data_IF_521580833877
#
_entry.id   IF_521580833877
#
_cell.length_a   1.000
_cell.length_b   1.000
_cell.length_c   1.000
_cell.angle_alpha   90.00
_cell.angle_beta   90.00
_cell.angle_gamma   90.00
#
_symmetry.space_group_name_H-M   'P 1'
#
loop_
_entity.id
_entity.type
_entity.pdbx_description
1 polymer ?
#
# COMPACT_ATOMS: atom_id res chain seq x y z
N UNK A 1 -12.42 -12.98 0.79
CA UNK A 1 -11.31 -11.84 0.06
C UNK A 1 -10.46 -11.17 1.67
N UNK A 2 -8.63 -11.52 1.60
CA UNK A 2 -7.66 -10.99 1.98
C UNK A 2 -7.88 -10.01 2.56
N UNK A 3 -7.67 -9.38 3.49
CA UNK A 3 -7.76 -7.45 3.50
C UNK A 3 -5.89 -7.47 3.49
N UNK A 4 -5.14 -6.15 3.29
CA UNK A 4 -4.77 -5.76 3.23
C UNK A 4 -4.05 -4.32 3.71
N UNK A 5 -3.29 -3.55 4.86
CA UNK A 5 -3.33 -2.58 5.19
C UNK A 5 -1.87 -2.36 4.67
N UNK A 6 -1.61 -1.21 3.72
CA UNK A 6 -0.25 -0.56 3.12
C UNK A 6 0.06 0.44 3.57
N UNK A 7 1.22 0.53 4.32
CA UNK A 7 1.75 2.23 4.38
C UNK A 7 2.51 2.56 3.06
N UNK A 8 1.58 3.51 2.81
CA UNK A 8 2.32 4.32 1.47
C UNK A 8 2.97 5.65 1.47
N UNK A 9 3.62 5.27 1.26
CA UNK A 9 5.16 6.36 1.88
C UNK A 9 4.75 7.58 0.33
N UNK A 10 4.54 6.73 -0.84
CA UNK A 10 4.42 7.42 -2.10
C UNK A 10 5.87 7.21 -3.13
N UNK A 11 6.93 6.52 -1.88
CA UNK A 11 8.05 6.03 -2.75
C UNK A 11 7.83 4.90 -3.43
N UNK A 12 8.83 4.30 -4.55
CA UNK A 12 8.33 3.54 -5.69
C UNK A 12 8.22 2.16 -4.66
N UNK A 13 8.75 1.50 -3.56
CA UNK A 13 8.54 -0.12 -3.23
C UNK A 13 6.95 0.08 -2.75
N UNK A 14 6.78 1.32 -2.21
CA UNK A 14 5.17 1.35 -1.08
C UNK A 14 4.49 1.10 -2.46
N UNK A 15 4.40 1.60 -3.60
CA UNK A 15 3.46 1.86 -4.50
C UNK A 15 3.62 0.30 -5.57
N UNK A 16 4.93 -0.19 -5.22
CA UNK A 16 4.98 -1.10 -6.24
C UNK A 16 4.20 -2.33 -5.16
N UNK A 17 4.43 -2.05 -3.77
CA UNK A 17 4.14 -3.39 -3.34
C UNK A 17 2.42 -3.12 -3.23
N UNK A 18 1.64 -2.08 -3.11
CA UNK A 18 0.29 -2.18 -3.40
C UNK A 18 -0.60 -3.00 -4.75
N UNK A 19 0.77 -2.12 -5.59
CA UNK A 19 0.27 -2.89 -7.06
C UNK A 19 -0.09 -4.29 -6.99
N UNK A 20 1.63 -5.08 -6.10
CA UNK A 20 1.37 -6.59 -6.13
C UNK A 20 0.15 -6.70 -5.34
N UNK A 21 -0.40 -6.38 -4.23
CA UNK A 21 -1.43 -6.87 -3.75
C UNK A 21 -2.26 -6.98 -4.06
N UNK A 22 -2.35 -6.16 -5.24
CA UNK A 22 -3.78 -5.62 -5.79
C UNK A 22 -3.94 -6.66 -7.13
N UNK A 23 -2.95 -7.15 -7.24
CA UNK A 23 -2.92 -8.00 -8.86
C UNK A 23 -3.06 -9.39 -8.09
N UNK A 24 -2.31 -9.59 -6.46
CA UNK A 24 -3.19 -11.01 -5.74
C UNK A 24 -4.32 -10.97 -5.36
N UNK A 25 -4.87 -10.65 -5.76
CA UNK A 25 -6.55 -10.35 -5.48
C UNK A 25 -7.29 -9.83 -4.09
N UNK A 26 -6.10 -9.35 -3.09
CA UNK A 26 -6.08 -8.34 -1.71
C UNK A 26 -7.16 -7.46 -1.75
N UNK A 27 -8.15 -6.95 -1.03
CA UNK A 27 -8.92 -5.71 -0.74
C UNK A 27 -8.07 -5.01 0.27
N UNK A 28 -7.35 -4.09 -0.60
CA UNK A 28 -6.37 -3.65 -0.17
C UNK A 28 -6.91 -1.60 0.29
N UNK A 29 -6.45 -1.64 1.81
CA UNK A 29 -6.33 -0.29 2.49
C UNK A 29 -5.29 0.72 2.94
N UNK A 30 -5.55 1.77 2.36
CA UNK A 30 -3.89 2.91 2.42
C UNK A 30 -3.91 3.40 3.20
N UNK A 31 -2.76 3.58 4.34
CA UNK A 31 -2.57 4.64 5.22
C UNK A 31 -1.01 5.37 4.50
N UNK A 32 -1.42 6.24 5.02
CA UNK A 32 -0.05 7.62 5.20
C UNK A 32 -0.06 8.20 5.59
N UNK A 33 1.32 8.75 6.00
CA UNK A 33 1.67 9.80 7.31
C UNK A 33 2.24 10.62 6.60
N UNK A 34 1.55 12.08 7.30
CA UNK A 34 2.83 13.30 6.90
C UNK A 34 3.65 13.30 8.26
N UNK A 35 5.05 12.88 8.23
CA UNK A 35 5.94 12.48 9.11
C UNK A 35 6.70 14.02 9.67
N UNK A 36 6.26 15.18 8.18
CA UNK A 36 7.31 17.00 8.54
C UNK A 36 8.25 16.51 7.83
N UNK A 37 8.65 15.51 6.91
CA UNK A 37 9.95 15.39 6.25
C UNK A 37 10.28 16.26 4.95
#
# INVERSE_FOLDING_TARGET
>A
MKRAVVLLSGGLDSVTTLAMAKEQGFECYTLSFNYGQ
#
